data_IF_502973349928
#
_entry.id   IF_502973349928
#
_cell.length_a   1.000
_cell.length_b   1.000
_cell.length_c   1.000
_cell.angle_alpha   90.00
_cell.angle_beta   90.00
_cell.angle_gamma   90.00
#
_symmetry.space_group_name_H-M   'P 1'
#
loop_
_entity.id
_entity.type
_entity.pdbx_description
1 polymer ?
#
# COMPACT_ATOMS: atom_id res chain seq x y z
N UNK A 1 -19.94 -3.74 3.69
CA UNK A 1 -18.97 -3.23 4.87
C UNK A 1 -18.78 -1.67 4.52
N UNK A 2 -18.75 -1.40 5.32
CA UNK A 2 -18.51 -0.25 6.07
C UNK A 2 -17.03 0.23 6.45
N UNK A 3 -16.08 1.24 5.56
CA UNK A 3 -14.27 0.97 6.24
C UNK A 3 -14.51 2.13 7.27
N UNK A 4 -14.12 1.76 8.07
CA UNK A 4 -14.01 2.33 9.62
C UNK A 4 -12.92 3.36 9.82
N UNK A 5 -12.90 4.44 10.25
CA UNK A 5 -12.08 5.51 10.62
C UNK A 5 -10.53 4.96 10.93
N UNK A 6 -11.17 3.81 11.39
CA UNK A 6 -9.75 3.02 12.34
C UNK A 6 -9.23 2.37 11.41
N UNK A 7 -9.55 1.73 10.74
CA UNK A 7 -9.69 0.58 9.74
C UNK A 7 -8.37 1.88 8.51
N UNK A 8 -9.28 2.72 8.30
CA UNK A 8 -8.58 3.87 7.48
C UNK A 8 -6.68 4.68 8.04
N UNK A 9 -7.10 4.73 9.17
CA UNK A 9 -5.84 5.76 10.31
C UNK A 9 -4.53 3.96 10.06
N UNK A 10 -4.79 2.84 10.54
CA UNK A 10 -4.36 1.91 10.46
C UNK A 10 -3.44 1.64 8.98
N UNK A 11 -4.47 1.46 7.69
CA UNK A 11 -3.58 1.62 6.30
C UNK A 11 -3.02 2.93 6.29
N UNK A 12 -2.91 4.04 6.34
CA UNK A 12 -2.43 5.00 6.87
C UNK A 12 -0.85 4.81 7.29
N UNK A 13 -0.71 4.36 8.29
CA UNK A 13 0.33 4.13 9.06
C UNK A 13 1.14 2.71 8.75
N UNK A 14 0.49 1.93 8.70
CA UNK A 14 1.34 1.00 7.72
C UNK A 14 1.90 0.94 6.42
N UNK A 15 1.17 2.18 5.57
CA UNK A 15 1.53 2.49 4.59
C UNK A 15 3.04 3.00 4.74
N UNK A 16 3.10 4.21 5.87
CA UNK A 16 3.74 4.98 6.16
C UNK A 16 5.26 4.51 6.90
N UNK A 17 4.97 3.43 7.48
CA UNK A 17 5.89 2.99 8.25
C UNK A 17 6.97 1.97 7.69
N UNK A 18 6.14 1.71 5.95
CA UNK A 18 6.82 0.76 5.44
C UNK A 18 7.41 1.54 4.30
N UNK A 19 6.90 2.76 4.25
CA UNK A 19 7.70 3.54 2.97
C UNK A 19 8.42 4.39 3.61
N UNK A 20 8.44 4.80 4.21
CA UNK A 20 9.05 6.42 5.34
C UNK A 20 10.56 5.94 5.04
N UNK A 21 11.07 4.51 5.42
CA UNK A 21 12.76 4.54 5.32
C UNK A 21 13.18 4.23 4.04
N UNK A 22 12.40 4.07 3.39
CA UNK A 22 13.00 3.85 1.65
C UNK A 22 12.50 5.33 0.80
N UNK A 23 11.68 5.54 1.08
CA UNK A 23 11.66 7.11 0.48
C UNK A 23 12.70 8.09 -0.24
N UNK A 24 13.08 8.31 -1.47
CA UNK A 24 13.65 8.74 -1.97
C UNK A 24 14.95 7.88 -2.43
N UNK A 25 14.81 6.85 -2.09
CA UNK A 25 16.00 5.35 -2.74
C UNK A 25 16.04 5.03 -3.96
N UNK A 26 16.58 4.65 -4.58
CA UNK A 26 16.63 3.96 -6.03
C UNK A 26 15.77 3.03 -5.53
N UNK A 27 15.66 2.20 -5.25
CA UNK A 27 15.14 0.88 -4.72
C UNK A 27 13.48 1.45 -4.68
N UNK A 28 13.19 2.73 -4.09
CA UNK A 28 12.02 3.36 -4.33
C UNK A 28 11.52 3.84 -5.61
N UNK A 29 12.33 3.79 -6.41
CA UNK A 29 12.16 4.28 -7.91
C UNK A 29 12.54 3.53 -8.64
N UNK A 30 12.56 1.94 -8.40
CA UNK A 30 12.94 0.97 -9.70
C UNK A 30 11.30 1.24 -9.94
N UNK A 31 11.46 1.24 -11.53
CA UNK A 31 10.28 0.71 -12.53
C UNK A 31 9.95 -0.87 -11.88
N UNK A 32 8.75 -0.70 -12.00
CA UNK A 32 8.26 -2.42 -11.91
C UNK A 32 7.35 -2.67 -13.44
N UNK A 33 5.95 -2.13 -13.65
CA UNK A 33 5.26 -2.65 -14.60
C UNK A 33 4.20 -1.19 -14.93
N UNK A 34 3.60 -1.60 -15.71
CA UNK A 34 2.14 -0.82 -16.07
C UNK A 34 1.28 -0.70 -15.68
N UNK A 35 1.03 0.03 -14.76
CA UNK A 35 -0.26 0.54 -13.57
C UNK A 35 -1.37 0.70 -15.01
N UNK A 36 -2.27 0.68 -13.67
CA UNK A 36 -4.09 0.36 -14.44
C UNK A 36 -4.00 2.06 -14.76
N UNK A 37 -3.53 2.99 -14.33
CA UNK A 37 -3.22 4.13 -14.92
C UNK A 37 -2.78 4.42 -16.20
N UNK A 38 -2.15 3.67 -16.75
CA UNK A 38 -1.28 3.69 -17.98
C UNK A 38 0.24 4.25 -17.89
N UNK A 39 0.44 4.09 -16.62
CA UNK A 39 1.75 4.90 -16.47
C UNK A 39 2.46 3.69 -15.86
N UNK A 40 4.16 3.94 -15.93
CA UNK A 40 5.11 3.13 -15.37
C UNK A 40 4.50 2.93 -13.84
N UNK A 41 4.87 2.12 -13.08
CA UNK A 41 4.38 2.13 -11.44
C UNK A 41 5.54 1.25 -11.25
N UNK A 42 6.25 2.70 -9.96
CA UNK A 42 7.42 2.41 -9.32
C UNK A 42 7.36 1.21 -8.27
N UNK A 43 8.45 0.90 -7.75
CA UNK A 43 8.59 -0.07 -6.76
C UNK A 43 7.62 0.59 -5.32
N UNK A 44 7.93 1.97 -5.07
CA UNK A 44 7.01 2.29 -3.75
C UNK A 44 5.26 2.84 -4.10
N UNK A 45 5.08 2.37 -5.39
CA UNK A 45 3.94 2.43 -5.36
C UNK A 45 2.87 1.10 -5.25
N UNK A 46 3.74 -0.10 -5.72
CA UNK A 46 3.31 -1.86 -5.33
C UNK A 46 3.48 -2.11 -4.13
N UNK A 47 4.58 -1.33 -3.40
CA UNK A 47 4.58 -1.59 -1.65
C UNK A 47 3.07 -1.47 -1.31
N UNK A 48 3.34 0.35 -1.30
CA UNK A 48 2.13 1.42 -0.95
C UNK A 48 0.39 0.23 -1.20
N UNK A 49 0.26 0.14 -2.44
CA UNK A 49 -0.44 -1.16 -2.89
C UNK A 49 -0.86 -2.53 -2.46
N UNK A 50 -0.16 -3.12 -2.16
CA UNK A 50 0.25 -4.53 -1.68
C UNK A 50 -0.52 -4.26 0.06
N UNK A 51 -0.18 -2.99 0.65
CA UNK A 51 0.17 -2.95 1.83
C UNK A 51 -1.69 -2.32 2.61
N UNK A 52 -2.05 -2.11 1.23
CA UNK A 52 -3.52 -1.60 1.84
C UNK A 52 -4.62 -2.94 1.33
N UNK A 53 -3.71 -3.24 -0.19
CA UNK A 53 -4.98 -4.59 -0.36
C UNK A 53 -5.21 -6.12 0.88
N UNK A 54 -3.45 -6.04 1.45
CA UNK A 54 -3.50 -7.02 2.48
C UNK A 54 -4.08 -6.33 3.69
N UNK A 55 -4.06 -5.54 4.09
CA UNK A 55 -4.67 -4.77 5.22
C UNK A 55 -6.31 -4.69 5.07
N UNK A 56 -6.59 -4.39 3.96
CA UNK A 56 -8.26 -4.82 3.59
C UNK A 56 -9.08 -6.32 4.24
N UNK A 57 -8.25 -7.24 2.91
CA UNK A 57 -8.19 -8.67 3.11
C UNK A 57 -8.56 -9.20 4.53
N UNK A 58 -7.52 -8.79 5.29
CA UNK A 58 -7.14 -9.48 6.73
C UNK A 58 -8.53 -8.85 7.52
N UNK A 59 -8.64 -7.45 7.33
CA UNK A 59 -9.75 -7.12 8.05
C UNK A 59 -11.00 -7.95 7.47
N UNK A 60 -11.31 -8.14 6.22
CA UNK A 60 -12.29 -9.05 6.15
C UNK A 60 -12.10 -10.11 6.62
N UNK A 61 -11.28 -11.22 6.35
CA UNK A 61 -11.18 -12.75 6.79
C UNK A 61 -11.07 -12.93 8.40
N UNK A 62 -10.45 -11.42 9.16
CA UNK A 62 -10.56 -11.64 10.78
C UNK A 62 -12.09 -11.98 11.24
N UNK A 63 -12.81 -11.34 10.61
CA UNK A 63 -14.47 -11.24 11.06
C UNK A 63 -15.40 -12.58 10.86
N UNK A 64 -14.43 -13.29 10.09
CA UNK A 64 -15.30 -14.79 9.57
C UNK A 64 -14.64 -16.13 10.89
#
# INVERSE_FOLDING_TARGET
MELSIDLLKKIALNVYDAIHPILGSNEASEKAQKGAGGDISMQIDLIAENIIINTIENAIFSVN
#
